data_IF_904158570033
#
_entry.id   IF_904158570033
#
_cell.length_a   1.000
_cell.length_b   1.000
_cell.length_c   1.000
_cell.angle_alpha   90.00
_cell.angle_beta   90.00
_cell.angle_gamma   90.00
#
_symmetry.space_group_name_H-M   'P 1'
#
loop_
_entity.id
_entity.type
_entity.pdbx_description
1 polymer ?
#
# COMPACT_ATOMS: atom_id res chain seq x y z
N UNK A 1 43.39 -54.00 11.27
CA UNK A 1 42.26 -53.48 10.64
C UNK A 1 41.17 -52.73 11.59
N UNK A 2 42.16 -51.90 12.68
CA UNK A 2 41.19 -50.75 13.22
C UNK A 2 41.26 -49.33 12.53
N UNK A 3 42.26 -49.35 11.16
CA UNK A 3 42.50 -48.18 10.37
C UNK A 3 41.21 -48.05 9.95
N UNK A 4 40.40 -48.67 9.34
CA UNK A 4 39.51 -48.90 8.13
C UNK A 4 37.80 -48.04 9.12
N UNK A 5 37.93 -48.39 10.23
CA UNK A 5 36.59 -47.86 10.99
C UNK A 5 36.46 -46.21 10.88
N UNK A 6 37.68 -45.71 11.53
CA UNK A 6 37.70 -44.69 11.24
C UNK A 6 37.76 -43.59 10.18
N UNK A 7 37.47 -44.22 8.92
CA UNK A 7 37.76 -43.49 7.58
C UNK A 7 36.50 -43.87 6.84
N UNK A 8 35.52 -44.84 7.42
CA UNK A 8 34.18 -45.80 7.08
C UNK A 8 33.17 -44.52 7.94
N UNK A 9 33.49 -43.54 9.07
CA UNK A 9 32.61 -43.48 10.11
C UNK A 9 32.96 -41.57 9.31
N UNK A 10 33.97 -41.43 9.37
CA UNK A 10 34.12 -40.17 8.88
C UNK A 10 33.52 -39.88 7.24
N UNK A 11 33.84 -40.89 6.78
CA UNK A 11 33.04 -40.94 5.22
C UNK A 11 31.56 -41.05 5.11
N UNK A 12 30.66 -41.86 6.25
CA UNK A 12 29.53 -41.70 6.93
C UNK A 12 29.01 -39.95 7.29
N UNK A 13 29.56 -39.78 8.21
CA UNK A 13 29.22 -38.69 8.48
C UNK A 13 29.30 -37.22 8.08
N UNK A 14 30.46 -37.44 7.08
CA UNK A 14 30.74 -36.39 6.10
C UNK A 14 29.49 -36.09 5.20
N UNK A 15 28.39 -37.61 4.45
CA UNK A 15 27.78 -37.79 3.74
C UNK A 15 26.26 -37.30 4.53
N UNK A 16 26.11 -37.94 5.82
CA UNK A 16 25.04 -37.54 6.76
C UNK A 16 24.92 -35.72 6.91
N UNK A 17 26.33 -35.35 6.58
CA UNK A 17 26.10 -33.53 7.09
C UNK A 17 25.79 -32.92 6.17
N UNK A 18 26.10 -33.51 5.18
CA UNK A 18 26.07 -33.10 3.30
C UNK A 18 24.63 -33.24 3.25
N UNK A 19 23.79 -34.38 3.60
CA UNK A 19 22.35 -34.70 3.06
C UNK A 19 21.86 -33.63 4.40
N UNK A 20 22.05 -33.49 5.54
CA UNK A 20 21.54 -32.55 6.87
C UNK A 20 21.20 -31.39 6.09
N UNK A 21 22.38 -30.75 5.77
CA UNK A 21 23.01 -28.97 5.37
C UNK A 21 21.58 -28.94 4.03
N UNK A 22 22.30 -30.12 3.02
CA UNK A 22 20.79 -30.21 1.92
C UNK A 22 19.36 -29.86 2.47
N UNK A 23 19.30 -30.20 3.63
CA UNK A 23 17.19 -30.51 3.79
C UNK A 23 17.29 -29.27 4.03
N UNK A 24 18.25 -28.64 5.65
CA UNK A 24 17.62 -27.15 6.04
C UNK A 24 17.52 -26.31 4.69
N UNK A 25 18.78 -26.13 3.90
CA UNK A 25 18.61 -25.41 2.91
C UNK A 25 17.28 -25.12 1.85
N UNK A 26 17.20 -26.58 1.26
CA UNK A 26 15.99 -26.78 0.81
C UNK A 26 14.71 -26.43 1.30
N UNK A 27 14.67 -26.59 2.74
CA UNK A 27 13.45 -26.37 3.48
C UNK A 27 13.36 -24.74 3.63
N UNK A 28 14.38 -23.81 3.95
CA UNK A 28 14.33 -22.49 3.95
C UNK A 28 14.49 -22.07 3.07
N UNK A 29 14.38 -22.08 1.92
CA UNK A 29 14.10 -21.81 0.54
C UNK A 29 12.72 -21.71 -0.01
N UNK A 30 12.29 -23.09 0.58
CA UNK A 30 10.60 -23.34 0.17
C UNK A 30 10.14 -22.54 1.17
N UNK A 31 10.80 -22.34 2.48
CA UNK A 31 9.55 -21.39 3.11
C UNK A 31 9.78 -19.81 2.73
N UNK A 32 11.00 -19.65 2.39
CA UNK A 32 11.08 -18.27 1.95
C UNK A 32 9.62 -17.89 0.10
N UNK A 33 10.40 -18.55 -0.38
CA UNK A 33 9.35 -18.03 -1.36
C UNK A 33 7.86 -18.57 -1.56
N UNK A 34 7.37 -19.47 -0.46
CA UNK A 34 6.09 -19.40 0.13
C UNK A 34 5.71 -18.32 0.73
N UNK A 35 6.59 -17.78 1.74
CA UNK A 35 6.35 -16.78 2.34
C UNK A 35 6.23 -15.47 1.30
N UNK A 36 7.26 -15.23 0.30
CA UNK A 36 7.35 -14.22 -0.65
C UNK A 36 6.34 -14.50 -1.89
N UNK A 37 5.63 -15.26 -1.77
CA UNK A 37 4.28 -15.56 -3.12
C UNK A 37 3.08 -15.21 -1.94
N UNK A 38 2.81 -15.57 -0.83
CA UNK A 38 2.00 -14.94 -0.07
C UNK A 38 1.82 -13.29 0.56
N UNK A 39 3.14 -12.77 0.32
CA UNK A 39 3.17 -11.71 0.37
C UNK A 39 2.76 -10.81 -1.04
N UNK A 40 2.85 -11.19 -1.79
CA UNK A 40 2.15 -10.52 -3.64
C UNK A 40 0.63 -11.06 -3.37
N UNK A 41 0.13 -12.01 -2.82
CA UNK A 41 -1.48 -11.98 -2.85
C UNK A 41 -1.90 -11.30 -2.25
N UNK A 42 -1.07 -10.93 -1.24
CA UNK A 42 -1.59 -9.16 -0.14
C UNK A 42 -1.51 -8.25 -0.87
N UNK A 43 -2.87 -7.75 -1.06
CA UNK A 43 -3.13 -6.64 -1.60
C UNK A 43 -2.49 -5.16 -1.43
N UNK A 44 -2.05 -5.42 0.24
CA UNK A 44 -1.18 -4.54 1.07
C UNK A 44 -0.21 -3.78 0.31
N UNK A 45 0.57 -5.03 -0.46
CA UNK A 45 1.98 -4.86 -0.95
C UNK A 45 1.82 -4.37 -1.90
N UNK A 46 0.71 -4.68 -2.56
CA UNK A 46 0.83 -4.37 -4.23
C UNK A 46 0.20 -3.19 -4.89
N UNK A 47 0.24 -2.14 -3.91
CA UNK A 47 -0.13 -0.64 -3.64
C UNK A 47 1.36 -0.03 -4.22
N UNK A 48 1.10 1.20 -4.93
CA UNK A 48 1.95 2.28 -5.49
C UNK A 48 1.18 3.62 -5.04
N UNK A 49 2.15 4.33 -4.06
CA UNK A 49 1.71 5.26 -3.41
C UNK A 49 2.76 6.23 -4.19
N UNK A 50 1.85 7.06 -4.96
CA UNK A 50 2.10 8.60 -6.54
C UNK A 50 1.94 9.47 -5.42
N UNK A 51 2.84 10.50 -5.30
CA UNK A 51 3.10 11.67 -4.86
C UNK A 51 3.45 12.41 -5.54
N UNK A 52 3.12 14.05 -5.32
CA UNK A 52 3.40 14.87 -6.66
C UNK A 52 4.85 15.77 -5.05
N UNK A 53 5.92 16.44 -5.91
CA UNK A 53 7.02 16.86 -4.80
C UNK A 53 7.38 18.11 -5.57
N UNK A 54 8.53 18.55 -5.24
CA UNK A 54 8.89 19.71 -6.03
C UNK A 54 10.14 19.52 -7.35
N UNK A 55 10.34 19.76 -8.25
CA UNK A 55 10.85 19.66 -9.45
C UNK A 55 12.38 20.20 -9.08
N UNK A 56 13.64 19.32 -8.97
CA UNK A 56 14.74 20.12 -8.95
C UNK A 56 15.46 20.42 -9.86
N UNK A 57 14.68 20.02 -11.31
CA UNK A 57 15.55 20.86 -12.84
C UNK A 57 14.12 21.75 -13.27
N UNK A 58 15.10 22.69 -14.27
CA UNK A 58 14.27 23.26 -15.02
C UNK A 58 13.45 22.79 -15.93
N UNK A 59 12.55 22.67 -16.41
CA UNK A 59 12.29 21.91 -17.72
C UNK A 59 10.55 22.60 -18.67
N UNK A 60 11.17 22.64 -19.62
CA UNK A 60 9.64 23.04 -20.37
C UNK A 60 9.45 24.22 -20.56
N UNK A 61 10.18 25.00 -20.20
CA UNK A 61 10.27 26.77 -19.76
C UNK A 61 9.54 26.68 -17.98
N UNK A 62 9.59 26.02 -17.21
CA UNK A 62 9.21 26.01 -16.53
C UNK A 62 10.91 26.42 -15.48
N UNK A 63 11.08 26.94 -14.03
CA UNK A 63 11.81 26.69 -13.23
C UNK A 63 12.02 25.34 -12.80
N UNK A 64 13.00 25.01 -11.88
CA UNK A 64 13.29 24.50 -10.94
C UNK A 64 12.15 24.54 -9.56
N UNK A 65 12.32 23.52 -8.61
CA UNK A 65 11.26 24.13 -7.42
C UNK A 65 10.46 24.04 -7.51
N UNK A 66 9.25 24.39 -8.50
CA UNK A 66 7.41 24.04 -8.64
C UNK A 66 7.16 22.83 -7.87
N UNK A 67 6.34 23.38 -7.53
CA UNK A 67 5.68 22.34 -7.06
C UNK A 67 4.51 21.61 -7.68
N UNK A 68 4.13 20.31 -7.81
CA UNK A 68 4.08 19.30 -8.60
C UNK A 68 2.37 18.98 -7.68
N UNK A 69 1.76 19.59 -8.13
CA UNK A 69 -0.02 18.74 -7.46
C UNK A 69 -0.43 18.13 -8.72
N UNK A 70 -1.28 16.49 -7.61
CA UNK A 70 -1.71 15.95 -8.36
C UNK A 70 -3.39 16.34 -8.48
N UNK A 71 -4.24 15.60 -9.08
CA UNK A 71 -5.95 16.43 -9.25
C UNK A 71 -6.25 15.35 -9.75
N UNK A 72 -7.72 15.21 -9.69
CA UNK A 72 -9.11 14.88 -10.76
C UNK A 72 -8.52 14.11 -12.08
N UNK A 73 -8.36 14.79 -12.44
CA UNK A 73 -7.98 14.51 -14.20
C UNK A 73 -6.39 13.71 -14.20
N UNK A 74 -5.88 13.64 -13.05
CA UNK A 74 -4.70 12.83 -13.15
C UNK A 74 -4.80 11.45 -12.65
N UNK A 75 -6.09 11.46 -11.60
CA UNK A 75 -7.13 9.84 -11.47
C UNK A 75 -7.42 9.48 -12.71
N UNK A 76 -8.53 10.33 -13.08
CA UNK A 76 -9.17 9.97 -14.27
C UNK A 76 -8.24 9.35 -15.50
N UNK A 77 -7.29 9.96 -15.84
CA UNK A 77 -6.43 9.73 -17.48
C UNK A 77 -5.47 8.21 -16.86
N UNK A 78 -5.18 8.18 -15.65
CA UNK A 78 -4.36 7.09 -14.88
C UNK A 78 -5.01 5.78 -14.97
N UNK A 79 -6.35 6.27 -14.58
CA UNK A 79 -7.14 4.71 -14.56
C UNK A 79 -7.89 4.45 -15.63
N UNK A 80 -8.13 5.02 -16.76
CA UNK A 80 -8.38 5.21 -18.44
C UNK A 80 -7.14 4.21 -18.54
N UNK A 81 -6.07 5.03 -18.90
CA UNK A 81 -4.14 4.31 -19.33
C UNK A 81 -4.32 3.29 -19.07
N UNK A 82 -3.88 3.12 -17.63
CA UNK A 82 -3.80 1.81 -17.30
C UNK A 82 -4.12 0.65 -16.48
N UNK A 83 -5.66 0.58 -17.28
CA UNK A 83 -6.40 -0.30 -16.50
C UNK A 83 -6.33 -1.72 -16.62
N UNK A 84 -5.33 -2.34 -17.72
CA UNK A 84 -4.94 -3.20 -17.96
C UNK A 84 -4.00 -3.58 -16.62
N UNK A 85 -3.32 -2.68 -16.10
CA UNK A 85 -2.34 -3.20 -14.65
C UNK A 85 -3.46 -2.85 -13.20
N UNK A 86 -4.44 -2.24 -13.43
CA UNK A 86 -4.87 -1.21 -12.04
C UNK A 86 -6.27 -2.25 -11.82
N UNK A 87 -6.43 -2.62 -10.77
CA UNK A 87 -7.33 -3.14 -9.66
C UNK A 87 -8.06 -2.54 -8.61
N UNK A 88 -7.29 -1.07 -8.68
CA UNK A 88 -8.05 -0.21 -7.68
C UNK A 88 -7.22 0.96 -7.42
N UNK A 89 -8.04 2.12 -7.71
CA UNK A 89 -7.31 3.34 -7.73
C UNK A 89 -8.16 4.04 -6.68
N UNK A 90 -7.23 5.20 -5.53
CA UNK A 90 -8.00 5.92 -4.88
C UNK A 90 -7.37 7.19 -4.91
N UNK A 91 -7.90 8.46 -4.86
CA UNK A 91 -6.83 9.10 -4.44
C UNK A 91 -7.14 9.56 -2.89
N UNK A 92 -6.10 10.43 -2.21
CA UNK A 92 -6.13 10.64 -0.69
C UNK A 92 -5.68 11.80 -0.42
N UNK A 93 -6.57 12.71 0.67
CA UNK A 93 -6.26 13.63 0.92
C UNK A 93 -6.04 13.67 3.16
N UNK A 94 -5.07 14.19 3.26
CA UNK A 94 -4.97 13.98 4.84
C UNK A 94 -4.75 14.98 5.63
N UNK A 95 -5.82 15.54 6.29
CA UNK A 95 -5.53 15.98 7.72
C UNK A 95 -5.70 15.76 9.14
N UNK A 96 -5.05 16.35 9.93
CA UNK A 96 -5.23 15.91 11.06
C UNK A 96 -6.08 16.92 12.24
N UNK A 97 -6.53 16.52 13.52
CA UNK A 97 -7.62 17.15 14.37
C UNK A 97 -8.15 16.69 15.34
N UNK A 98 -8.66 17.53 16.26
CA UNK A 98 -9.83 17.27 16.49
C UNK A 98 -10.67 16.78 16.45
N UNK A 99 -10.93 15.51 17.03
CA UNK A 99 -12.56 14.85 16.87
C UNK A 99 -12.81 14.37 18.04
N UNK A 100 -14.46 14.72 18.21
CA UNK A 100 -15.02 14.33 19.33
C UNK A 100 -16.40 14.06 19.61
N UNK A 101 -17.24 12.90 20.31
CA UNK A 101 -18.25 13.02 20.44
C UNK A 101 -18.81 13.26 22.10
N UNK A 102 -20.16 14.01 22.14
CA UNK A 102 -19.98 14.58 23.37
C UNK A 102 -18.91 14.97 24.19
N UNK A 103 -18.68 14.14 25.59
CA UNK A 103 -17.59 14.75 26.70
C UNK A 103 -15.79 14.48 26.19
N UNK A 104 -16.05 13.35 25.43
CA UNK A 104 -14.68 12.97 24.76
C UNK A 104 -14.74 13.04 23.69
N UNK A 105 -13.23 13.20 23.38
CA UNK A 105 -12.35 14.36 22.22
C UNK A 105 -11.16 13.49 22.18
N UNK A 106 -10.46 13.51 20.89
CA UNK A 106 -9.09 12.76 20.98
C UNK A 106 -8.22 13.87 19.02
N UNK A 107 -7.03 13.66 18.73
CA UNK A 107 -6.82 14.25 17.90
C UNK A 107 -6.37 12.47 16.99
N UNK A 108 -7.44 13.00 15.44
CA UNK A 108 -7.18 11.87 14.70
C UNK A 108 -6.20 12.30 13.41
N UNK A 109 -5.98 11.64 12.44
CA UNK A 109 -6.31 11.18 11.17
C UNK A 109 -7.55 11.36 10.45
N UNK A 110 -7.54 12.13 9.71
CA UNK A 110 -8.83 11.97 8.68
C UNK A 110 -8.08 12.27 7.13
N UNK A 111 -8.90 10.98 6.49
CA UNK A 111 -8.19 10.55 5.42
C UNK A 111 -9.67 11.00 4.13
N UNK A 112 -9.45 11.58 3.20
CA UNK A 112 -10.68 11.51 2.34
C UNK A 112 -10.02 10.54 0.80
N UNK A 113 -10.80 9.61 0.88
CA UNK A 113 -10.41 8.90 0.01
C UNK A 113 -11.82 7.97 -0.48
N UNK A 114 -11.53 7.30 -2.06
CA UNK A 114 -12.67 6.84 -3.16
C UNK A 114 -13.05 5.40 -2.33
N UNK A 115 -13.68 4.38 -2.99
CA UNK A 115 -14.39 3.47 -2.54
C UNK A 115 -13.60 2.51 -2.40
N UNK A 116 -12.62 2.39 -3.81
CA UNK A 116 -11.40 1.32 -3.58
C UNK A 116 -10.51 1.51 -2.74
N UNK A 117 -10.83 2.29 -1.41
CA UNK A 117 -10.01 2.38 -0.71
C UNK A 117 -9.78 1.38 0.03
N UNK A 118 -11.11 1.13 1.13
CA UNK A 118 -11.42 -0.52 1.79
C UNK A 118 -10.65 -1.56 1.02
N UNK A 119 -10.66 -1.77 0.01
CA UNK A 119 -9.67 -2.99 -0.78
C UNK A 119 -8.10 -2.68 -0.85
N UNK A 120 -7.95 -1.30 -1.39
CA UNK A 120 -6.74 -1.29 -1.19
C UNK A 120 -5.89 -1.27 0.21
N UNK A 121 -6.48 -0.89 1.42
CA UNK A 121 -6.20 -0.90 2.73
C UNK A 121 -6.23 -2.37 3.85
N UNK A 122 -6.93 -3.07 2.76
CA UNK A 122 -7.53 -4.43 3.30
C UNK A 122 -8.34 -4.37 4.75
N UNK A 123 -8.95 -2.99 4.62
CA UNK A 123 -10.00 -2.74 5.82
C UNK A 123 -11.23 -3.63 6.18
N UNK A 124 -11.51 -4.41 7.21
CA UNK A 124 -12.32 -5.56 7.42
C UNK A 124 -13.74 -4.52 8.04
N UNK A 125 -14.58 -4.06 7.18
CA UNK A 125 -15.70 -3.89 7.60
C UNK A 125 -16.76 -4.89 9.05
N UNK A 126 -16.68 -4.42 10.30
CA UNK A 126 -17.30 -5.00 11.42
C UNK A 126 -18.41 -4.37 11.38
N UNK A 127 -19.11 -3.15 11.34
CA UNK A 127 -20.45 -2.27 11.36
C UNK A 127 -20.74 -1.39 10.60
N UNK A 128 -21.96 -1.46 9.81
CA UNK A 128 -22.47 -0.50 9.06
C UNK A 128 -21.74 -0.39 7.26
N UNK A 129 -21.35 0.48 6.55
CA UNK A 129 -20.79 0.36 5.37
C UNK A 129 -19.53 1.31 5.00
N UNK A 130 -18.97 0.63 4.33
CA UNK A 130 -17.80 1.79 3.80
C UNK A 130 -18.25 2.70 2.82
N UNK A 131 -17.10 3.70 2.69
CA UNK A 131 -17.44 5.16 2.04
C UNK A 131 -17.71 4.15 0.07
N UNK A 132 -18.95 4.98 -0.28
CA UNK A 132 -19.50 4.16 -1.28
C UNK A 132 -19.27 5.37 -2.69
N UNK A 133 -19.55 5.31 -4.33
CA UNK A 133 -19.59 6.72 -4.95
C UNK A 133 -20.97 7.26 -4.50
N UNK A 134 -22.21 6.94 -4.31
CA UNK A 134 -22.93 7.79 -3.41
C UNK A 134 -22.28 9.39 -2.52
N UNK A 135 -21.66 8.38 -1.76
CA UNK A 135 -21.18 9.43 -1.20
C UNK A 135 -20.17 10.58 -1.57
N UNK A 136 -19.08 10.22 -2.66
CA UNK A 136 -18.35 10.61 -3.18
C UNK A 136 -19.29 11.70 -4.12
N UNK A 137 -19.93 11.31 -5.11
CA UNK A 137 -21.03 11.95 -6.00
C UNK A 137 -21.73 13.42 -5.13
N UNK A 138 -22.82 12.31 -3.89
CA UNK A 138 -22.95 13.75 -3.04
C UNK A 138 -22.02 14.69 -2.56
N UNK A 139 -20.88 14.16 -2.02
CA UNK A 139 -19.87 15.12 -1.25
C UNK A 139 -20.49 15.05 0.05
N UNK A 140 -21.44 13.48 0.41
CA UNK A 140 -21.64 13.52 1.85
C UNK A 140 -20.64 13.77 3.00
N UNK A 141 -21.11 13.99 4.05
CA UNK A 141 -20.63 14.32 5.23
C UNK A 141 -20.17 12.84 6.44
N UNK A 142 -20.52 12.06 5.42
CA UNK A 142 -20.23 10.44 6.34
C UNK A 142 -19.04 9.83 6.52
N UNK A 143 -18.55 9.47 7.42
CA UNK A 143 -17.23 8.74 7.84
C UNK A 143 -17.29 7.44 8.05
N UNK A 144 -16.39 6.43 7.76
CA UNK A 144 -15.99 5.43 8.56
C UNK A 144 -14.94 5.40 9.60
N UNK A 145 -15.26 5.33 10.05
CA UNK A 145 -13.92 5.23 11.91
C UNK A 145 -13.64 3.91 12.03
N UNK A 146 -12.28 3.66 12.80
CA UNK A 146 -11.11 2.49 12.66
C UNK A 146 -12.10 2.19 14.24
N UNK A 147 -11.39 1.39 14.70
CA UNK A 147 -12.65 0.09 15.69
C UNK A 147 -11.50 1.15 16.99
N UNK A 148 -10.56 1.35 17.03
CA UNK A 148 -9.98 2.54 18.29
C UNK A 148 -10.55 3.27 18.11
N UNK A 149 -10.71 4.21 17.01
CA UNK A 149 -11.78 5.61 17.61
C UNK A 149 -12.98 5.27 18.32
N UNK A 150 -13.79 4.11 17.31
CA UNK A 150 -14.80 4.15 18.29
C UNK A 150 -14.55 3.65 19.16
N UNK A 151 -13.87 2.94 19.99
CA UNK A 151 -13.32 2.83 21.50
C UNK A 151 -13.17 3.58 22.04
N UNK A 152 -12.34 4.65 21.54
CA UNK A 152 -12.30 6.05 22.44
C UNK A 152 -13.38 6.98 22.62
N UNK A 153 -14.36 7.10 21.94
CA UNK A 153 -15.15 7.62 21.23
C UNK A 153 -16.64 7.75 22.42
N UNK A 154 -16.82 6.05 21.70
CA UNK A 154 -17.96 5.87 22.29
C UNK A 154 -17.92 4.29 22.97
N UNK A 155 -17.00 4.14 23.38
CA UNK A 155 -17.01 2.63 24.78
C UNK A 155 -17.49 1.49 23.91
N UNK A 156 -18.79 0.93 24.86
CA UNK A 156 -19.00 -0.14 24.09
C UNK A 156 -20.44 0.37 23.28
N UNK A 157 -20.59 1.12 23.41
CA UNK A 157 -22.22 2.18 22.65
C UNK A 157 -22.30 2.25 20.84
N UNK A 158 -23.20 1.70 20.36
CA UNK A 158 -23.17 2.16 19.06
C UNK A 158 -22.94 3.71 18.49
N UNK A 159 -21.98 3.24 17.68
CA UNK A 159 -21.19 4.40 16.50
C UNK A 159 -22.12 4.76 15.38
N UNK A 160 -22.42 3.62 14.91
CA UNK A 160 -23.24 4.14 13.50
C UNK A 160 -24.42 4.77 13.54
N UNK A 161 -24.85 5.74 12.17
CA UNK A 161 -26.15 6.42 13.05
C UNK A 161 -25.40 7.25 13.83
N UNK A 162 -24.37 7.89 14.48
CA UNK A 162 -24.51 8.96 15.19
C UNK A 162 -23.68 9.63 14.86
N UNK A 163 -23.51 11.13 15.12
CA UNK A 163 -22.51 12.16 14.67
C UNK A 163 -21.31 12.83 15.81
N UNK A 164 -20.32 12.75 14.94
CA UNK A 164 -19.20 13.02 15.82
C UNK A 164 -18.81 14.84 14.92
N UNK A 165 -17.85 14.90 15.90
CA UNK A 165 -17.80 16.70 15.40
C UNK A 165 -16.17 16.92 15.27
N UNK A 166 -15.70 17.52 14.11
CA UNK A 166 -14.75 17.66 13.64
C UNK A 166 -14.46 18.73 12.91
N UNK A 167 -13.39 19.39 13.31
CA UNK A 167 -12.99 20.62 12.15
C UNK A 167 -14.23 21.85 11.89
N UNK A 168 -15.43 21.57 13.16
CA UNK A 168 -16.21 22.68 13.17
C UNK A 168 -17.19 22.18 12.44
N UNK A 169 -17.37 21.28 12.05
CA UNK A 169 -18.38 20.53 11.37
C UNK A 169 -18.62 18.91 12.10
N UNK A 170 -20.02 18.47 11.82
CA UNK A 170 -20.73 17.14 12.12
C UNK A 170 -20.47 15.99 11.47
N UNK A 171 -19.91 15.12 11.43
CA UNK A 171 -20.06 14.28 10.84
C UNK A 171 -20.63 12.86 10.49
N UNK A 172 -21.31 12.58 10.31
CA UNK A 172 -22.64 10.77 10.23
C UNK A 172 -21.29 9.55 10.44
N UNK A 173 -21.43 8.87 11.49
CA UNK A 173 -20.67 7.17 11.43
C UNK A 173 -21.38 6.89 10.31
N UNK A 174 -21.29 6.48 9.42
CA UNK A 174 -21.61 5.30 8.49
C UNK A 174 -21.49 3.69 8.56
N UNK A 175 -20.10 3.48 9.22
CA UNK A 175 -19.49 2.48 9.46
C UNK A 175 -18.32 2.43 10.22
N UNK A 176 -17.94 0.82 10.61
CA UNK A 176 -16.59 1.01 11.83
C UNK A 176 -15.77 -0.09 11.18
N UNK A 177 -14.51 -0.17 11.04
CA UNK A 177 -13.61 -1.16 10.43
C UNK A 177 -12.49 -1.29 11.55
N UNK A 178 -12.35 -2.30 10.75
CA UNK A 178 -10.67 -3.31 11.68
C UNK A 178 -9.81 -3.21 10.68
N UNK A 179 -8.44 -2.96 11.12
CA UNK A 179 -7.27 -3.06 9.95
C UNK A 179 -6.26 -4.14 11.05
N UNK A 180 -5.50 -5.04 10.08
CA UNK A 180 -4.33 -6.09 11.13
C UNK A 180 -2.92 -4.91 10.69
N UNK A 181 -2.98 -3.45 10.06
CA UNK A 181 -1.96 -2.62 10.22
C UNK A 181 -1.86 -1.95 11.26
N UNK A 182 -1.95 -2.66 12.56
CA UNK A 182 -1.91 -2.25 13.92
C UNK A 182 -2.32 -1.00 14.07
N UNK A 183 -2.83 -0.23 15.44
CA UNK A 183 -3.33 0.65 16.04
C UNK A 183 -3.45 1.89 15.55
N UNK A 184 -2.26 2.11 14.57
CA UNK A 184 -2.28 3.39 13.98
C UNK A 184 -2.97 3.68 13.05
N UNK A 185 -3.40 2.46 12.54
CA UNK A 185 -4.24 2.46 10.93
C UNK A 185 -5.96 2.56 11.69
N UNK A 186 -5.94 1.80 12.62
CA UNK A 186 -7.28 1.62 13.37
C UNK A 186 -7.80 3.01 14.00
N UNK A 187 -6.61 4.04 14.36
CA UNK A 187 -7.43 5.20 14.45
C UNK A 187 -7.31 6.55 13.32
N UNK A 188 -7.58 6.07 11.97
CA UNK A 188 -8.02 6.72 10.71
C UNK A 188 -9.42 6.87 11.14
N UNK A 189 -10.07 7.98 10.52
CA UNK A 189 -11.17 8.22 10.06
C UNK A 189 -10.86 8.63 8.40
N UNK A 190 -12.16 7.60 8.08
CA UNK A 190 -11.85 8.10 6.56
C UNK A 190 -13.44 8.91 6.00
N UNK A 191 -13.07 9.25 4.87
CA UNK A 191 -14.72 10.02 4.37
C UNK A 191 -14.24 10.63 2.64
N UNK A 192 -15.53 10.38 2.13
CA UNK A 192 -14.95 10.98 0.44
C UNK A 192 -14.62 11.88 0.46
N UNK A 193 -13.61 11.58 -0.62
CA UNK A 193 -12.52 12.69 -1.38
C UNK A 193 -12.87 14.41 -1.30
N UNK A 194 -13.78 14.01 -1.90
CA UNK A 194 -14.60 14.95 -2.68
C UNK A 194 -15.05 16.20 -1.40
N UNK A 195 -15.62 15.14 -0.68
CA UNK A 195 -16.02 16.13 0.40
C UNK A 195 -14.72 16.89 1.20
N UNK A 196 -13.88 16.20 1.41
CA UNK A 196 -12.58 16.62 1.70
C UNK A 196 -12.21 18.27 1.06
N UNK A 197 -12.30 18.09 -0.62
CA UNK A 197 -12.22 18.94 -1.15
C UNK A 197 -12.77 20.10 -1.29
N UNK A 198 -14.29 19.75 -1.05
CA UNK A 198 -14.81 20.98 -0.51
C UNK A 198 -14.97 21.59 0.25
N UNK A 199 -14.61 20.71 1.62
CA UNK A 199 -14.16 21.39 2.93
C UNK A 199 -12.83 22.53 2.87
N UNK A 200 -11.93 21.53 2.53
CA UNK A 200 -10.42 22.27 2.25
C UNK A 200 -10.51 24.00 1.13
N UNK A 201 -11.71 23.52 0.72
CA UNK A 201 -11.98 24.89 -0.66
C UNK A 201 -10.70 24.51 -1.89
N UNK A 202 -10.44 23.45 -2.07
CA UNK A 202 -9.64 22.72 -2.79
C UNK A 202 -10.12 22.51 -4.33
N UNK A 203 -10.30 22.64 -5.26
CA UNK A 203 -11.81 22.55 -6.49
C UNK A 203 -11.03 21.19 -6.90
N UNK A 204 -9.97 20.22 -6.95
CA UNK A 204 -9.66 19.20 -7.92
C UNK A 204 -8.75 18.50 -7.28
N UNK A 205 -7.78 19.20 -6.40
CA UNK A 205 -6.55 18.87 -6.07
C UNK A 205 -6.24 17.56 -4.95
N UNK A 206 -5.75 16.66 -4.96
CA UNK A 206 -5.73 15.40 -4.06
C UNK A 206 -4.10 15.27 -3.67
N UNK A 207 -4.20 14.86 -2.24
CA UNK A 207 -2.59 15.15 -1.89
C UNK A 207 -1.34 13.72 -2.65
N UNK A 208 -2.46 12.73 -2.63
CA UNK A 208 -1.58 11.42 -3.30
C UNK A 208 -2.83 10.32 -4.04
N UNK A 209 -2.50 9.72 -4.94
CA UNK A 209 -2.66 8.42 -5.54
C UNK A 209 -2.56 7.51 -4.65
N UNK A 210 -3.11 6.39 -4.48
CA UNK A 210 -2.99 4.94 -4.22
C UNK A 210 -3.38 3.95 -5.66
N UNK A 211 -2.49 3.24 -5.77
CA UNK A 211 -3.08 2.73 -6.73
C UNK A 211 -2.92 1.07 -6.50
N UNK A 212 -3.66 0.33 -6.41
CA UNK A 212 -3.50 -1.29 -6.38
C UNK A 212 -3.40 -2.14 -7.51
N UNK A 213 -2.13 -2.30 -7.92
CA UNK A 213 -1.94 -3.38 -9.05
C UNK A 213 -2.41 -4.97 -8.77
N UNK A 214 -3.12 -5.70 -10.71
CA UNK A 214 -3.31 -6.90 -9.76
C UNK A 214 -2.36 -7.73 -9.90
N UNK A 215 -2.50 -8.96 -9.18
CA UNK A 215 -1.71 -9.45 -9.08
C UNK A 215 -0.76 -10.68 -10.29
N UNK A 216 -1.70 -10.64 -10.99
CA UNK A 216 -1.67 -11.46 -12.15
C UNK A 216 -0.67 -10.75 -13.23
N UNK A 217 0.12 -9.50 -13.00
CA UNK A 217 1.38 -9.13 -14.01
C UNK A 217 2.28 -9.52 -13.44
N UNK A 218 2.43 -9.90 -12.53
CA UNK A 218 3.77 -10.12 -11.16
C UNK A 218 4.55 -8.98 -11.18
N UNK A 219 5.62 -9.51 -10.77
CA UNK A 219 6.58 -8.01 -10.49
C UNK A 219 7.48 -7.58 -11.08
N UNK A 220 7.81 -8.01 -12.10
CA UNK A 220 8.13 -7.33 -13.64
C UNK A 220 7.06 -6.64 -14.15
N UNK A 221 5.70 -7.00 -14.53
CA UNK A 221 4.44 -6.28 -14.72
C UNK A 221 4.66 -4.95 -13.69
N UNK A 222 4.94 -4.98 -12.98
CA UNK A 222 4.75 -3.75 -11.40
C UNK A 222 5.30 -2.85 -11.76
N UNK A 223 6.84 -3.58 -11.72
CA UNK A 223 7.95 -2.55 -12.12
C UNK A 223 7.49 -2.04 -13.70
N UNK A 224 7.65 -2.27 -14.76
CA UNK A 224 6.97 -1.94 -15.97
C UNK A 224 6.04 -0.80 -15.69
N UNK A 225 5.02 -1.09 -15.16
CA UNK A 225 3.87 -0.12 -15.03
C UNK A 225 4.65 0.89 -14.22
N UNK A 226 4.95 0.89 -13.14
CA UNK A 226 5.85 1.99 -12.44
C UNK A 226 6.37 3.06 -13.29
N UNK A 227 7.49 2.48 -14.18
CA UNK A 227 8.32 2.73 -15.08
C UNK A 227 6.95 3.30 -16.13
N UNK A 228 6.56 2.84 -16.86
CA UNK A 228 5.45 3.39 -17.75
C UNK A 228 4.39 5.11 -16.93
N UNK A 229 4.11 4.24 -15.83
CA UNK A 229 3.24 5.60 -15.44
C UNK A 229 4.00 6.73 -14.55
N UNK A 230 5.43 6.43 -13.95
CA UNK A 230 6.19 7.63 -13.80
C UNK A 230 6.67 8.71 -15.15
N UNK A 231 6.51 8.12 -16.48
CA UNK A 231 7.20 8.32 -17.21
C UNK A 231 5.80 9.30 -18.05
N UNK A 232 4.87 8.55 -17.79
CA UNK A 232 3.65 9.47 -18.13
C UNK A 232 2.95 10.57 -17.06
N UNK A 233 3.08 10.16 -16.10
CA UNK A 233 2.94 11.94 -15.09
C UNK A 233 4.28 12.72 -15.46
N UNK A 234 5.27 12.85 -15.86
CA UNK A 234 6.52 13.43 -15.59
C UNK A 234 5.88 14.11 -17.30
N UNK A 235 5.79 13.47 -18.21
CA UNK A 235 5.48 13.89 -19.37
C UNK A 235 4.14 15.20 -18.99
N UNK A 236 3.19 14.54 -19.15
CA UNK A 236 1.76 15.34 -18.74
C UNK A 236 2.08 16.66 -17.55
N UNK A 237 2.50 16.50 -16.57
CA UNK A 237 3.24 17.73 -16.00
C UNK A 237 4.47 18.48 -16.28
N UNK A 238 4.77 18.19 -17.55
CA UNK A 238 6.09 18.72 -18.17
C UNK A 238 7.35 18.58 -17.08
N UNK A 239 7.90 17.38 -16.54
CA UNK A 239 9.20 17.62 -15.52
C UNK A 239 9.93 16.84 -16.48
N UNK A 240 11.44 17.19 -15.85
CA UNK A 240 12.41 16.64 -16.95
C UNK A 240 12.49 15.25 -16.17
N UNK A 241 12.33 14.37 -17.77
CA UNK A 241 12.67 12.70 -17.61
C UNK A 241 13.53 12.35 -16.46
N UNK A 242 14.63 13.07 -16.11
CA UNK A 242 15.42 13.04 -15.34
C UNK A 242 15.68 13.42 -13.92
N UNK A 243 14.37 14.04 -13.41
CA UNK A 243 14.52 14.96 -12.62
C UNK A 243 13.49 13.85 -11.06
N UNK A 244 14.15 13.66 -9.78
CA UNK A 244 13.82 12.33 -9.62
C UNK A 244 12.84 12.84 -8.21
N UNK A 245 12.58 14.07 -8.32
CA UNK A 245 11.58 14.62 -7.70
C UNK A 245 10.21 14.66 -7.37
N UNK A 246 10.31 15.88 -8.84
CA UNK A 246 9.01 16.18 -8.95
C UNK A 246 7.75 15.03 -8.70
N UNK A 247 7.84 13.41 -9.40
CA UNK A 247 6.85 12.62 -8.86
C UNK A 247 7.70 11.66 -8.35
N UNK A 248 7.01 11.37 -7.11
CA UNK A 248 7.71 9.82 -6.51
C UNK A 248 6.45 9.03 -6.28
N UNK A 249 6.77 8.18 -6.84
CA UNK A 249 6.50 6.64 -6.95
C UNK A 249 7.21 5.73 -5.45
N UNK A 250 6.19 4.93 -4.78
CA UNK A 250 6.65 4.00 -3.76
C UNK A 250 6.05 3.01 -3.91
N UNK A 251 6.78 2.39 -3.86
CA UNK A 251 6.04 0.65 -3.42
C UNK A 251 6.47 -0.50 -3.43
N UNK A 252 6.83 -1.32 -2.60
CA UNK A 252 7.29 -2.70 -2.48
C UNK A 252 7.65 -3.69 -3.42
N UNK A 253 7.24 -3.51 -4.87
CA UNK A 253 7.41 -4.14 -5.83
C UNK A 253 9.07 -4.40 -6.07
N UNK A 254 9.48 -3.31 -6.03
CA UNK A 254 11.48 -3.91 -6.19
C UNK A 254 12.28 -4.72 -5.60
N UNK A 255 11.49 -4.31 -4.28
CA UNK A 255 12.41 -4.88 -3.13
C UNK A 255 12.26 -6.65 -2.89
N UNK A 256 10.53 -6.64 -3.43
CA UNK A 256 9.58 -7.87 -3.49
C UNK A 256 10.55 -8.89 -4.44
N UNK A 257 10.76 -7.83 -5.49
CA UNK A 257 11.78 -8.68 -7.30
C UNK A 257 13.29 -8.85 -6.61
N UNK A 258 13.75 -8.54 -6.14
CA UNK A 258 15.12 -8.57 -5.20
C UNK A 258 14.78 -9.57 -4.54
N UNK A 259 14.01 -10.11 -3.52
CA UNK A 259 13.90 -10.65 -2.58
C UNK A 259 13.60 -12.33 -3.03
N UNK A 260 12.82 -12.13 -4.05
CA UNK A 260 12.31 -13.77 -5.12
C UNK A 260 13.79 -13.75 -5.93
N UNK A 261 14.27 -12.86 -6.55
CA UNK A 261 15.81 -13.37 -7.42
C UNK A 261 16.83 -14.23 -6.41
N UNK A 262 17.20 -13.47 -5.12
CA UNK A 262 17.73 -14.04 -4.22
C UNK A 262 17.36 -15.47 -4.22
N UNK A 263 15.92 -15.92 -3.50
CA UNK A 263 15.77 -16.99 -3.59
C UNK A 263 15.44 -17.84 -4.26
N UNK A 264 15.37 -17.34 -5.21
CA UNK A 264 15.60 -18.29 -6.68
C UNK A 264 17.08 -18.70 -6.87
N UNK A 265 17.91 -17.63 -6.73
CA UNK A 265 19.57 -18.17 -6.82
C UNK A 265 19.98 -19.06 -5.67
N UNK A 266 19.28 -18.91 -4.37
CA UNK A 266 19.42 -19.98 -3.83
C UNK A 266 18.67 -21.44 -3.92
N UNK A 267 17.73 -21.63 -4.09
CA UNK A 267 17.53 -22.53 -4.71
C UNK A 267 18.18 -23.05 -5.84
N UNK A 268 18.88 -22.48 -7.20
CA UNK A 268 19.60 -22.93 -7.98
C UNK A 268 21.06 -23.62 -7.33
N UNK A 269 21.37 -23.30 -6.71
CA UNK A 269 22.72 -23.47 -5.74
C UNK A 269 22.22 -24.56 -4.88
N UNK A 270 21.36 -24.87 -4.45
CA UNK A 270 21.04 -26.04 -3.01
C UNK A 270 20.63 -27.21 -4.25
N UNK A 271 19.84 -27.00 -5.47
CA UNK A 271 20.00 -28.32 -6.74
C UNK A 271 21.08 -28.53 -6.89
N UNK A 272 21.95 -27.89 -7.60
CA UNK A 272 23.37 -27.85 -7.85
C UNK A 272 24.28 -28.58 -7.34
N UNK A 273 24.36 -28.42 -5.78
CA UNK A 273 24.99 -29.17 -4.75
C UNK A 273 24.32 -30.63 -4.31
N UNK A 274 22.79 -30.50 -4.40
CA UNK A 274 22.37 -31.47 -4.18
C UNK A 274 22.09 -32.87 -5.34
N UNK A 275 22.69 -32.46 -6.55
CA UNK A 275 22.68 -33.21 -7.99
C UNK A 275 24.36 -33.56 -7.92
N UNK A 276 25.62 -32.82 -7.01
CA UNK A 276 26.83 -32.98 -7.56
C UNK A 276 27.27 -33.91 -5.92
N UNK A 277 27.06 -34.14 -5.10
CA UNK A 277 26.92 -35.14 -4.05
C UNK A 277 25.88 -36.45 -4.20
#
# INVERSE_FOLDING_TARGET
IKSNKLRTFLAGFTVALGILIFIVLFGLGNGLENTFNEYFTDTKFNNIYVNGGRTSKPFAGYESNRLIELDNDDLQEISNKFDFFIEGITPRITISGEVGYKLKSNNYTIRGVGPSNQQNEMNVLMFGRYINEKDVINKEKNVVIGRLVKQDLFGDGEAVGKYINGGGRSWKVVGVYQDDGGDNEERIIYTAYTTMQKILKSTDKVGSIIISYKPSIGYDGALEFERKLKSFLKNKKKIDPSDPRGVRLRSAAKDMKENQDFSSALNYIIIFVGIGT
#
